data_IF_144696568280
#
_entry.id   IF_144696568280
#
_cell.length_a   1.000
_cell.length_b   1.000
_cell.length_c   1.000
_cell.angle_alpha   90.00
_cell.angle_beta   90.00
_cell.angle_gamma   90.00
#
_symmetry.space_group_name_H-M   'P 1'
#
loop_
_entity.id
_entity.type
_entity.pdbx_description
1 polymer ?
#
# COMPACT_ATOMS: atom_id res chain seq x y z
N UNK A 1 64.38 8.85 11.09
CA UNK A 1 63.55 8.41 12.28
C UNK A 1 62.95 9.25 12.89
N UNK A 2 61.35 9.53 12.58
CA UNK A 2 60.37 9.56 11.69
C UNK A 2 59.59 11.03 11.86
N UNK A 3 58.80 11.18 10.80
CA UNK A 3 57.78 12.32 10.62
C UNK A 3 57.08 12.04 9.06
N UNK A 4 56.06 10.93 9.29
CA UNK A 4 54.32 11.41 10.03
C UNK A 4 53.86 12.00 7.83
N UNK A 5 52.97 11.43 7.49
CA UNK A 5 51.73 11.10 7.16
C UNK A 5 51.52 12.62 6.18
N UNK A 6 51.36 12.32 5.21
CA UNK A 6 50.13 12.67 4.39
C UNK A 6 49.11 11.25 3.62
N UNK A 7 48.17 11.30 4.46
CA UNK A 7 46.57 10.56 3.98
C UNK A 7 46.23 11.05 2.66
N UNK A 8 46.50 10.83 1.63
CA UNK A 8 45.53 11.32 0.36
C UNK A 8 44.53 11.41 0.43
N UNK A 9 43.89 12.78 0.50
CA UNK A 9 42.68 13.37 0.77
C UNK A 9 42.13 13.42 -0.86
N UNK A 10 41.67 12.56 -1.05
CA UNK A 10 40.86 12.44 -2.74
C UNK A 10 40.24 14.40 -2.98
N UNK A 11 40.66 14.79 -3.77
CA UNK A 11 40.52 15.96 -4.39
C UNK A 11 39.06 15.53 -5.30
N UNK A 12 37.87 15.80 -4.37
CA UNK A 12 36.64 15.73 -5.22
C UNK A 12 36.88 16.63 -6.45
N UNK A 13 36.71 16.48 -7.68
CA UNK A 13 36.08 17.55 -9.05
C UNK A 13 34.74 17.78 -8.69
N UNK A 14 35.73 19.46 -9.20
CA UNK A 14 33.93 20.69 -9.29
C UNK A 14 33.07 20.42 -10.26
N UNK A 15 33.39 18.88 -10.92
CA UNK A 15 32.64 18.50 -12.18
C UNK A 15 31.36 17.59 -11.82
N UNK A 16 31.74 17.02 -10.91
CA UNK A 16 30.61 15.81 -10.06
C UNK A 16 29.39 16.36 -9.54
N UNK A 17 28.92 17.69 -9.91
CA UNK A 17 28.03 18.72 -9.36
C UNK A 17 27.32 18.93 -10.41
N UNK A 18 26.97 18.49 -11.95
CA UNK A 18 26.04 19.11 -12.56
C UNK A 18 24.73 17.82 -12.60
N UNK A 19 23.91 18.87 -13.00
CA UNK A 19 22.64 18.36 -12.85
C UNK A 19 21.48 17.78 -11.31
N UNK A 20 22.12 18.43 -10.40
CA UNK A 20 21.40 18.85 -9.06
C UNK A 20 20.52 19.77 -9.72
N UNK A 21 18.76 19.60 -9.25
CA UNK A 21 17.83 20.58 -9.47
C UNK A 21 18.24 21.70 -8.17
N UNK A 22 17.55 23.14 -8.99
CA UNK A 22 18.17 24.03 -8.33
C UNK A 22 17.18 24.38 -7.14
N UNK A 23 16.41 23.65 -7.02
CA UNK A 23 15.17 23.58 -6.67
C UNK A 23 15.02 22.26 -5.87
N UNK A 24 15.18 21.30 -4.66
CA UNK A 24 14.60 20.18 -4.26
C UNK A 24 13.81 20.12 -3.37
N UNK A 25 13.09 21.21 -3.14
CA UNK A 25 11.57 21.18 -2.35
C UNK A 25 10.66 20.63 -3.27
N UNK A 26 10.72 21.49 -4.59
CA UNK A 26 9.44 20.78 -5.49
C UNK A 26 9.77 19.09 -5.82
N UNK A 27 8.29 18.46 -6.08
CA UNK A 27 8.75 16.98 -6.74
C UNK A 27 8.80 16.56 -8.48
N UNK A 28 10.07 16.18 -8.50
CA UNK A 28 10.67 15.71 -10.00
C UNK A 28 9.40 15.68 -10.92
N UNK A 29 9.04 16.05 -11.94
CA UNK A 29 7.35 15.62 -12.80
C UNK A 29 7.34 13.80 -13.27
N UNK A 30 8.53 13.34 -12.75
CA UNK A 30 8.28 11.95 -12.84
C UNK A 30 7.52 11.42 -12.11
N UNK A 31 8.41 11.81 -10.60
CA UNK A 31 7.87 11.42 -8.96
C UNK A 31 6.33 11.96 -9.26
N UNK A 32 6.02 13.39 -9.10
CA UNK A 32 4.50 13.74 -8.96
C UNK A 32 3.38 13.19 -10.07
N UNK A 33 3.64 12.88 -10.96
CA UNK A 33 3.11 11.57 -11.99
C UNK A 33 2.95 10.32 -11.27
N UNK A 34 3.65 9.82 -10.99
CA UNK A 34 3.66 8.61 -10.11
C UNK A 34 2.54 8.39 -8.95
N UNK A 35 3.15 9.66 -8.56
CA UNK A 35 2.45 9.96 -7.01
C UNK A 35 0.61 9.98 -6.82
N UNK A 36 0.88 10.73 -8.36
CA UNK A 36 -0.68 11.31 -9.12
C UNK A 36 -1.76 9.55 -9.31
N UNK A 37 -0.80 9.11 -9.86
CA UNK A 37 -1.38 7.52 -10.07
C UNK A 37 -1.66 6.53 -8.71
N UNK A 38 -0.91 6.35 -8.04
CA UNK A 38 -0.84 6.08 -6.61
C UNK A 38 -2.18 6.31 -5.90
N UNK A 39 -2.56 7.74 -5.59
CA UNK A 39 -3.99 8.35 -5.52
C UNK A 39 -4.65 7.44 -5.97
N UNK A 40 -4.59 7.24 -7.43
CA UNK A 40 -6.33 6.58 -8.25
C UNK A 40 -5.86 4.38 -8.02
N UNK A 41 -4.60 3.98 -7.33
CA UNK A 41 -4.49 2.62 -7.14
C UNK A 41 -5.01 2.27 -5.96
N UNK A 42 -4.78 3.61 -4.63
CA UNK A 42 -5.13 3.09 -3.55
C UNK A 42 -6.49 3.26 -3.34
N UNK A 43 -7.55 4.24 -3.95
CA UNK A 43 -9.01 4.45 -4.68
C UNK A 43 -9.53 3.12 -5.08
N UNK A 44 -8.76 2.51 -5.74
CA UNK A 44 -9.26 1.14 -6.29
C UNK A 44 -9.26 0.42 -5.57
N UNK A 45 -8.12 0.37 -4.97
CA UNK A 45 -8.18 -0.74 -3.94
C UNK A 45 -9.26 -0.61 -2.96
N UNK A 46 -9.60 0.46 -2.51
CA UNK A 46 -10.79 0.93 -1.44
C UNK A 46 -12.08 0.16 -2.02
N UNK A 47 -11.91 0.35 -3.27
CA UNK A 47 -13.57 0.49 -3.89
C UNK A 47 -13.59 -1.40 -4.16
N UNK A 48 -12.61 -2.38 -4.29
CA UNK A 48 -12.32 -4.15 -4.40
C UNK A 48 -12.62 -3.95 -3.37
N UNK A 49 -12.09 -3.31 -1.76
CA UNK A 49 -12.80 -3.93 -0.37
C UNK A 49 -13.87 -3.39 -0.11
N UNK A 50 -14.18 -2.40 -0.46
CA UNK A 50 -15.69 -2.11 -0.47
C UNK A 50 -16.68 -2.43 -1.14
N UNK A 51 -16.74 -3.59 -1.86
CA UNK A 51 -17.00 -4.70 -2.93
C UNK A 51 -17.24 -5.70 -2.22
N UNK A 52 -16.12 -6.04 -1.22
CA UNK A 52 -15.63 -7.68 -0.82
C UNK A 52 -16.55 -7.63 0.78
N UNK A 53 -16.80 -6.26 1.25
CA UNK A 53 -17.00 -6.11 2.24
C UNK A 53 -19.15 -5.76 1.93
N UNK A 54 -19.58 -5.31 1.00
CA UNK A 54 -20.70 -5.97 0.28
C UNK A 54 -20.88 -7.20 0.30
N UNK A 55 -20.69 -7.47 -0.33
CA UNK A 55 -21.01 -9.06 -0.49
C UNK A 55 -20.89 -9.86 0.41
N UNK A 56 -20.12 -9.67 1.55
CA UNK A 56 -19.83 -10.92 2.98
C UNK A 56 -21.31 -10.21 3.35
N UNK A 57 -21.38 -9.09 3.38
CA UNK A 57 -22.84 -8.21 4.68
C UNK A 57 -24.19 -8.65 4.10
N UNK A 58 -24.33 -9.19 2.41
CA UNK A 58 -25.39 -9.99 1.77
C UNK A 58 -26.27 -10.41 2.72
N UNK A 59 -27.26 -10.32 2.77
CA UNK A 59 -28.33 -11.59 3.17
C UNK A 59 -28.26 -13.00 3.05
N UNK A 60 -27.90 -13.03 1.74
CA UNK A 60 -27.63 -14.61 1.28
C UNK A 60 -26.12 -15.20 1.26
N UNK A 61 -25.05 -14.72 2.06
CA UNK A 61 -23.53 -14.82 2.48
C UNK A 61 -23.49 -15.01 4.07
N UNK A 62 -24.28 -13.89 4.48
CA UNK A 62 -24.06 -13.52 6.28
C UNK A 62 -22.89 -13.76 6.83
N UNK A 63 -21.66 -13.16 6.70
CA UNK A 63 -20.40 -13.28 6.97
C UNK A 63 -20.18 -11.68 7.29
N UNK A 64 -20.41 -11.72 8.96
CA UNK A 64 -20.22 -10.30 9.67
C UNK A 64 -19.01 -9.99 10.03
N UNK A 65 -18.14 -10.67 10.38
CA UNK A 65 -16.71 -10.92 10.45
C UNK A 65 -16.05 -10.13 9.04
N UNK A 66 -16.22 -10.62 8.00
CA UNK A 66 -15.05 -10.59 7.10
C UNK A 66 -15.88 -9.52 6.47
N UNK A 67 -17.26 -9.19 6.26
CA UNK A 67 -17.93 -7.42 6.04
C UNK A 67 -17.21 -6.49 7.07
N UNK A 68 -16.63 -6.57 8.36
CA UNK A 68 -15.55 -5.90 8.75
C UNK A 68 -14.74 -5.78 8.40
N UNK A 69 -14.17 -6.87 8.07
CA UNK A 69 -12.15 -6.50 8.27
C UNK A 69 -12.39 -5.90 6.62
N UNK A 70 -13.13 -6.48 5.81
CA UNK A 70 -12.75 -5.66 4.36
C UNK A 70 -13.50 -3.58 4.50
N UNK A 71 -14.51 -4.25 5.39
CA UNK A 71 -14.92 -2.46 5.15
C UNK A 71 -13.39 -1.90 5.66
N UNK A 72 -12.58 -2.05 6.98
CA UNK A 72 -12.11 -1.31 7.84
C UNK A 72 -10.43 -1.58 6.61
N UNK A 73 -10.57 -2.35 5.66
CA UNK A 73 -9.20 -2.03 4.99
C UNK A 73 -9.81 -1.22 3.75
N UNK A 74 -11.11 -1.00 3.46
CA UNK A 74 -11.96 0.16 2.47
C UNK A 74 -11.36 1.25 3.27
N UNK A 75 -11.26 1.32 4.03
CA UNK A 75 -11.10 2.89 4.72
C UNK A 75 -9.77 3.40 4.85
N UNK A 76 -9.02 2.71 5.38
CA UNK A 76 -7.67 2.19 5.58
C UNK A 76 -7.10 2.65 3.90
N UNK A 77 -7.15 2.52 2.88
CA UNK A 77 -6.81 2.78 1.34
C UNK A 77 -7.19 3.51 1.30
N UNK A 78 -8.38 4.48 1.54
CA UNK A 78 -8.91 5.57 1.38
C UNK A 78 -8.09 6.72 1.97
N UNK A 79 -7.50 6.32 3.39
CA UNK A 79 -6.43 7.15 3.96
C UNK A 79 -5.32 7.23 3.62
N UNK A 80 -4.75 6.19 2.54
CA UNK A 80 -3.93 6.06 2.02
C UNK A 80 -3.48 7.11 0.70
N UNK A 81 -4.61 6.96 0.10
CA UNK A 81 -5.11 8.23 -0.93
C UNK A 81 -4.51 9.66 -1.04
N UNK A 82 -5.47 9.91 0.78
CA UNK A 82 -5.30 11.28 1.08
C UNK A 82 -3.98 11.30 1.61
N UNK A 83 -3.50 10.28 2.63
CA UNK A 83 -1.93 10.87 2.71
C UNK A 83 -0.87 11.01 1.33
N UNK A 84 -1.07 10.64 0.24
CA UNK A 84 -0.32 10.72 -1.05
C UNK A 84 -1.09 12.10 -1.46
N UNK A 85 -2.09 12.75 -1.35
CA UNK A 85 -2.96 13.81 -1.83
C UNK A 85 -2.16 14.88 -1.03
N UNK A 86 -2.07 14.77 0.32
CA UNK A 86 -1.61 15.58 1.08
C UNK A 86 0.06 15.66 0.87
N UNK A 87 0.92 14.66 0.83
CA UNK A 87 2.04 14.68 0.31
C UNK A 87 2.10 15.46 -0.72
N UNK A 88 1.57 15.28 -1.96
CA UNK A 88 1.61 15.91 -3.22
C UNK A 88 1.76 17.41 -2.82
N UNK A 89 0.71 17.67 -2.42
CA UNK A 89 -0.25 19.23 -1.77
C UNK A 89 1.90 20.16 -0.76
N UNK A 90 1.64 19.06 -0.14
CA UNK A 90 3.13 19.86 0.90
C UNK A 90 4.31 20.03 0.24
N UNK A 91 4.67 19.16 -0.84
CA UNK A 91 5.45 19.45 -1.76
C UNK A 91 5.72 20.15 -3.09
N UNK A 92 4.06 21.07 -3.39
CA UNK A 92 4.15 22.31 -3.78
C UNK A 92 3.51 21.48 -5.47
N UNK A 93 2.96 20.05 -5.53
CA UNK A 93 2.58 19.81 -6.47
C UNK A 93 0.96 19.64 -6.15
N UNK A 94 0.49 19.83 -6.86
CA UNK A 94 -1.43 19.91 -7.05
C UNK A 94 -1.97 18.49 -7.50
N UNK A 95 -2.85 17.85 -6.91
CA UNK A 95 -3.32 16.56 -6.83
C UNK A 95 -4.77 17.14 -8.09
N UNK A 96 -4.62 16.55 -9.46
CA UNK A 96 -5.88 17.13 -10.48
C UNK A 96 -7.04 16.66 -10.56
N UNK A 97 -7.05 15.07 -10.65
CA UNK A 97 -8.18 14.44 -10.91
C UNK A 97 -8.09 13.32 -10.75
N UNK A 98 -9.26 12.46 -10.43
CA UNK A 98 -9.17 10.92 -10.05
C UNK A 98 -9.96 9.93 -11.81
N UNK A 99 -9.32 9.20 -11.92
CA UNK A 99 -8.76 8.50 -12.97
C UNK A 99 -8.97 6.95 -12.49
N UNK A 100 -10.33 6.42 -11.62
CA UNK A 100 -9.70 5.92 -10.88
C UNK A 100 -10.67 4.32 -11.39
N UNK A 101 -10.04 2.92 -12.23
CA UNK A 101 -10.43 2.08 -12.48
C UNK A 101 -11.79 1.23 -11.89
N UNK A 102 -12.57 1.02 -12.10
CA UNK A 102 -13.79 0.14 -11.16
C UNK A 102 -13.62 -0.93 -11.09
N UNK A 103 -13.61 -1.41 -9.68
CA UNK A 103 -13.59 -3.14 -9.82
C UNK A 103 -14.86 -3.97 -10.15
N UNK A 104 -14.18 -5.03 -10.99
CA UNK A 104 -15.38 -5.90 -11.89
C UNK A 104 -15.90 -6.86 -10.87
N UNK A 105 -15.06 -7.36 -9.63
CA UNK A 105 -15.68 -8.28 -9.06
C UNK A 105 -16.59 -7.46 -7.88
N UNK A 106 -17.64 -8.13 -8.07
CA UNK A 106 -18.67 -8.32 -7.05
C UNK A 106 -19.11 -9.03 -6.02
N UNK A 107 -18.58 -10.52 -6.15
CA UNK A 107 -18.59 -12.07 -5.68
C UNK A 107 -17.70 -12.50 -5.22
N UNK A 108 -17.89 -13.69 -4.74
CA UNK A 108 -16.95 -14.63 -3.85
C UNK A 108 -17.44 -15.07 -3.04
N UNK A 109 -16.97 -16.83 -4.00
CA UNK A 109 -17.55 -17.85 -3.79
C UNK A 109 -17.37 -18.46 -2.90
N UNK A 110 -16.05 -18.21 -1.76
CA UNK A 110 -15.81 -18.59 -0.39
C UNK A 110 -15.17 -17.01 0.29
N UNK A 111 -14.69 -17.30 1.12
CA UNK A 111 -13.93 -16.60 2.47
C UNK A 111 -12.52 -16.69 1.90
N UNK A 112 -11.59 -17.96 1.79
CA UNK A 112 -10.94 -18.39 1.18
C UNK A 112 -10.36 -17.63 -0.14
N UNK A 113 -11.31 -17.32 -0.90
CA UNK A 113 -11.49 -16.82 -2.37
C UNK A 113 -10.93 -15.39 -2.14
N UNK A 114 -11.92 -14.62 -1.59
CA UNK A 114 -11.94 -13.11 -1.33
C UNK A 114 -10.35 -12.53 -0.44
N UNK A 115 -9.82 -13.58 0.33
CA UNK A 115 -8.63 -13.55 1.13
C UNK A 115 -7.30 -13.34 0.21
N UNK A 116 -7.70 -14.75 -0.65
CA UNK A 116 -6.47 -14.76 -1.82
C UNK A 116 -6.34 -13.68 -2.57
N UNK A 117 -8.05 -13.02 -3.29
CA UNK A 117 -7.68 -11.75 -3.91
C UNK A 117 -7.37 -10.59 -3.13
N UNK A 118 -7.52 -10.48 -2.13
CA UNK A 118 -6.67 -9.21 -1.04
C UNK A 118 -5.42 -9.20 -0.77
N UNK A 119 -4.61 -10.45 -0.81
CA UNK A 119 -3.43 -10.64 -1.25
C UNK A 119 -3.01 -10.48 -2.25
N UNK A 120 -3.86 -10.69 -3.65
CA UNK A 120 -2.91 -10.11 -5.06
C UNK A 120 -3.06 -8.87 -4.91
N UNK A 121 -4.09 -7.97 -4.68
CA UNK A 121 -4.41 -6.65 -4.44
C UNK A 121 -3.11 -6.47 -3.44
N UNK A 122 -2.91 -6.44 -2.78
CA UNK A 122 -1.76 -5.63 -1.75
C UNK A 122 -0.21 -6.11 -2.16
N UNK A 123 -0.04 -7.16 -2.74
CA UNK A 123 1.26 -7.11 -3.42
C UNK A 123 1.07 -6.41 -4.39
N UNK A 124 0.54 -6.08 -5.46
CA UNK A 124 0.25 -5.00 -6.31
C UNK A 124 0.66 -4.07 -5.63
N UNK A 125 -0.14 -3.74 -5.12
CA UNK A 125 -0.18 -2.00 -3.99
C UNK A 125 1.08 -1.95 -4.27
N UNK A 126 1.82 -2.99 -3.27
CA UNK A 126 3.07 -2.92 -2.61
C UNK A 126 4.05 -2.71 -3.76
N UNK A 127 3.99 -3.63 -5.20
CA UNK A 127 5.57 -3.55 -5.90
C UNK A 127 4.89 -2.24 -6.25
N UNK A 128 3.80 -1.46 -6.62
CA UNK A 128 3.58 0.07 -7.41
C UNK A 128 4.36 0.66 -6.46
N UNK A 129 4.35 0.92 -4.80
CA UNK A 129 4.84 2.11 -4.01
C UNK A 129 6.38 1.26 -4.47
N UNK A 130 6.94 0.09 -4.26
CA UNK A 130 8.49 -0.31 -5.03
C UNK A 130 9.17 0.64 -5.65
N UNK A 131 8.19 0.54 -7.39
CA UNK A 131 8.24 1.11 -8.28
C UNK A 131 8.89 3.05 -8.10
N UNK A 132 8.05 3.16 -7.48
CA UNK A 132 7.98 5.08 -7.17
C UNK A 132 9.34 5.28 -6.15
N UNK A 133 9.81 4.10 -5.49
CA UNK A 133 10.69 4.88 -4.72
C UNK A 133 12.10 4.32 -5.02
N UNK A 134 12.38 3.32 -6.40
CA UNK A 134 12.98 3.16 -7.69
C UNK A 134 13.20 4.44 -8.13
N UNK A 135 12.47 5.32 -8.58
CA UNK A 135 12.27 6.12 -9.59
C UNK A 135 13.10 7.22 -8.64
N UNK A 136 12.23 7.55 -7.67
CA UNK A 136 12.55 8.49 -6.66
C UNK A 136 14.09 8.21 -6.00
N UNK A 137 14.51 6.93 -6.23
CA UNK A 137 16.41 6.74 -6.15
C UNK A 137 16.89 7.33 -7.20
N UNK A 138 16.69 6.88 -8.51
CA UNK A 138 17.06 6.71 -9.62
C UNK A 138 17.00 8.24 -10.37
N UNK A 139 15.81 8.60 -10.62
CA UNK A 139 15.58 9.90 -11.06
C UNK A 139 15.45 11.10 -10.92
N UNK A 140 14.43 10.87 -10.04
CA UNK A 140 14.40 12.05 -9.12
C UNK A 140 15.38 12.68 -7.80
N UNK A 141 16.53 12.13 -7.34
CA UNK A 141 17.03 11.78 -6.03
C UNK A 141 16.40 12.13 -4.95
N UNK A 142 15.27 12.41 -4.65
CA UNK A 142 14.19 12.61 -3.57
C UNK A 142 14.46 12.11 -2.25
N UNK A 143 15.34 12.29 -1.63
CA UNK A 143 15.91 11.12 -0.29
C UNK A 143 14.52 11.73 0.39
N UNK A 144 13.65 12.86 0.61
CA UNK A 144 12.48 12.81 1.77
C UNK A 144 11.43 11.99 0.71
N UNK A 145 11.37 11.98 -0.30
CA UNK A 145 9.99 10.82 -0.74
C UNK A 145 10.30 9.46 -0.72
N UNK A 146 11.59 9.41 -0.90
CA UNK A 146 11.89 7.88 -0.12
C UNK A 146 11.64 7.59 1.34
N UNK A 147 12.01 8.40 2.19
CA UNK A 147 11.82 8.09 3.54
C UNK A 147 10.34 8.20 4.10
N UNK A 148 9.19 9.30 3.51
CA UNK A 148 8.12 9.35 3.00
C UNK A 148 7.60 8.40 3.14
N UNK A 149 7.70 7.36 1.97
CA UNK A 149 7.21 6.30 1.28
C UNK A 149 7.29 5.19 2.23
N UNK A 150 9.04 4.92 2.69
CA UNK A 150 9.33 3.65 3.74
C UNK A 150 8.58 3.82 5.25
N UNK A 151 8.13 4.82 5.91
CA UNK A 151 7.73 5.59 6.78
C UNK A 151 6.67 5.32 6.93
N UNK A 152 5.49 6.31 5.96
CA UNK A 152 4.52 5.86 5.93
C UNK A 152 3.78 4.90 5.25
N UNK A 153 3.94 3.96 4.37
CA UNK A 153 3.36 3.00 4.04
C UNK A 153 4.01 1.55 3.96
N UNK A 154 5.90 1.48 3.59
CA UNK A 154 6.36 0.11 3.69
C UNK A 154 5.98 -1.13 4.92
N UNK A 155 6.08 -0.55 5.85
CA UNK A 155 5.75 -1.29 7.27
C UNK A 155 4.40 -1.71 7.24
N UNK A 156 3.61 -0.46 6.89
CA UNK A 156 2.30 -1.49 6.54
C UNK A 156 1.64 -1.94 5.88
N UNK A 157 2.04 -1.78 5.08
CA UNK A 157 2.21 -3.02 3.52
C UNK A 157 2.77 -4.48 3.80
N UNK A 158 3.57 -4.12 4.68
CA UNK A 158 4.25 -5.88 4.70
C UNK A 158 3.42 -6.56 5.76
N UNK A 159 2.74 -5.34 6.92
CA UNK A 159 2.30 -6.14 7.79
C UNK A 159 0.68 -6.60 7.83
N UNK A 160 0.19 -5.78 6.44
CA UNK A 160 -0.96 -6.41 6.05
C UNK A 160 -0.70 -7.54 4.98
N UNK A 161 -0.13 -7.53 4.32
CA UNK A 161 0.24 -8.70 3.28
C UNK A 161 0.26 -10.34 4.62
N UNK A 162 1.32 -9.67 5.67
CA UNK A 162 1.64 -10.86 6.73
C UNK A 162 -0.05 -11.42 7.38
N UNK A 163 -0.82 -10.45 7.82
CA UNK A 163 -2.15 -10.54 8.26
C UNK A 163 -2.81 -11.34 7.37
N UNK A 164 -3.24 -10.69 5.74
CA UNK A 164 -4.09 -12.22 5.52
C UNK A 164 -3.81 -13.29 4.36
N UNK A 165 -1.96 -13.12 4.25
CA UNK A 165 -1.43 -14.27 4.29
C UNK A 165 -1.53 -15.51 5.79
N UNK A 166 -2.03 -15.09 6.95
CA UNK A 166 -2.42 -15.71 7.90
C UNK A 166 -3.55 -15.64 7.90
N UNK A 167 -4.77 -15.11 7.50
CA UNK A 167 -5.82 -15.29 7.11
C UNK A 167 -6.43 -16.36 6.34
N UNK A 168 -5.55 -16.67 5.37
CA UNK A 168 -5.34 -17.73 4.27
C UNK A 168 -5.01 -19.11 4.83
N UNK A 169 -3.98 -18.70 5.51
CA UNK A 169 -3.61 -20.37 6.04
C UNK A 169 -4.36 -20.97 7.30
N UNK A 170 -4.71 -19.87 8.29
CA UNK A 170 -6.09 -20.46 9.01
C UNK A 170 -7.73 -21.06 8.06
N UNK A 171 -7.65 -20.67 7.56
CA UNK A 171 -8.81 -21.11 6.27
C UNK A 171 -8.84 -22.27 5.66
N UNK A 172 -7.37 -21.97 4.69
CA UNK A 172 -6.83 -23.50 4.26
C UNK A 172 -6.94 -24.96 5.39
N UNK A 173 -6.12 -24.47 6.70
CA UNK A 173 -5.88 -25.45 7.53
C UNK A 173 -7.24 -26.15 7.71
N UNK A 174 -8.30 -25.42 7.99
CA UNK A 174 -9.88 -26.38 7.89
C UNK A 174 -10.80 -26.89 6.40
N UNK A 175 -9.84 -26.53 5.63
CA UNK A 175 -10.94 -26.83 4.27
C UNK A 175 -11.62 -28.03 4.16
N UNK A 176 -11.10 -28.77 5.13
CA UNK A 176 -11.97 -30.21 5.23
C UNK A 176 -13.47 -30.36 5.90
N UNK A 177 -13.76 -29.42 6.60
CA UNK A 177 -15.06 -28.85 7.20
C UNK A 177 -15.30 -27.11 7.14
N UNK A 178 -15.46 -26.69 5.37
CA UNK A 178 -15.59 -25.70 5.28
C UNK A 178 -16.20 -25.07 5.33
N UNK A 179 -17.69 -24.75 5.07
CA UNK A 179 -18.96 -24.37 5.88
C UNK A 179 -18.44 -24.15 7.39
N UNK A 180 -18.41 -24.96 8.21
CA UNK A 180 -18.79 -24.79 9.97
C UNK A 180 -17.09 -23.67 10.43
N UNK A 181 -15.87 -23.96 9.09
CA UNK A 181 -14.48 -23.72 9.54
C UNK A 181 -14.70 -21.73 9.09
N UNK A 182 -15.55 -21.67 7.73
CA UNK A 182 -15.76 -20.23 7.86
C UNK A 182 -16.50 -19.65 8.58
N UNK A 183 -17.58 -20.54 9.19
CA UNK A 183 -18.19 -19.27 10.39
C UNK A 183 -18.06 -19.05 11.79
N UNK A 184 -17.19 -20.38 11.77
CA UNK A 184 -16.24 -19.92 13.34
C UNK A 184 -15.33 -19.01 13.27
N UNK A 185 -14.38 -18.93 12.39
CA UNK A 185 -13.80 -17.80 11.50
C UNK A 185 -13.90 -16.72 11.77
N UNK A 186 -15.47 -16.76 10.73
CA UNK A 186 -15.77 -15.18 10.61
C UNK A 186 -16.48 -14.30 12.33
N UNK A 187 -17.15 -15.34 13.27
CA UNK A 187 -17.49 -14.93 14.38
C UNK A 187 -16.05 -14.61 14.97
N UNK A 188 -15.14 -14.99 15.18
CA UNK A 188 -13.65 -14.61 15.61
C UNK A 188 -13.22 -12.98 15.13
N UNK A 189 -13.65 -13.43 13.97
CA UNK A 189 -13.03 -12.01 13.60
C UNK A 189 -14.21 -10.67 13.87
N UNK A 190 -15.34 -11.02 13.79
CA UNK A 190 -16.74 -10.43 14.67
C UNK A 190 -16.36 -9.69 15.51
N UNK A 191 -15.77 -10.94 17.08
CA UNK A 191 -15.33 -10.34 18.35
C UNK A 191 -14.47 -9.72 18.53
N UNK A 192 -13.25 -9.91 17.56
CA UNK A 192 -11.95 -8.97 17.40
C UNK A 192 -12.28 -7.19 17.15
N UNK A 193 -12.91 -7.60 16.05
CA UNK A 193 -13.39 -6.35 14.87
C UNK A 193 -14.00 -5.49 15.48
N UNK A 194 -15.06 -6.01 16.91
CA UNK A 194 -15.66 -4.93 18.13
C UNK A 194 -14.93 -4.25 19.05
N UNK A 195 -13.72 -4.56 19.36
CA UNK A 195 -12.92 -4.13 20.08
C UNK A 195 -12.07 -2.69 19.66
N UNK A 196 -11.99 -2.77 18.28
CA UNK A 196 -11.29 -1.76 17.78
C UNK A 196 -12.05 -0.37 17.22
#
# INVERSE_FOLDING_TARGET
>A
MILASVLGVTQFSKNDVKDVPSDRYELYPACTTLLRSQVNIEMHASLVYMNMAAHFDQNGVARKGFAKLFRKNSKEEREHAQKFIDYLNLRGSKFTDFNIDMPEKTSWGSATEAVNDAIVLEKEVYNQLHHIHDIAEIHCKDAHLMDYLEHEFFTEQVESIDSFIRHATRLGNMANNDGLAEYLYDRELQEKLDDD
#
